data_IF_783342934990
#
_entry.id   IF_783342934990
#
_cell.length_a   1.000
_cell.length_b   1.000
_cell.length_c   1.000
_cell.angle_alpha   90.00
_cell.angle_beta   90.00
_cell.angle_gamma   90.00
#
_symmetry.space_group_name_H-M   'P 1'
#
loop_
_entity.id
_entity.type
_entity.pdbx_description
1 polymer ?
#
# COMPACT_ATOMS: atom_id res chain seq x y z
N UNK A 1 21.28 17.83 -0.93
CA UNK A 1 20.18 16.86 -1.75
C UNK A 1 19.40 16.66 -0.88
N UNK A 2 18.12 16.83 -1.75
CA UNK A 2 16.52 16.63 -1.24
C UNK A 2 15.96 14.90 -0.71
N UNK A 3 15.79 14.58 0.43
CA UNK A 3 15.93 13.30 0.50
C UNK A 3 14.49 13.25 0.64
N UNK A 4 14.20 11.58 0.57
CA UNK A 4 13.03 10.95 0.37
C UNK A 4 12.69 10.69 1.59
N UNK A 5 11.30 11.25 2.38
CA UNK A 5 11.24 10.94 3.37
C UNK A 5 9.66 9.94 3.59
N UNK A 6 9.66 9.50 4.35
CA UNK A 6 8.12 8.37 4.08
C UNK A 6 7.52 8.67 5.64
N UNK A 7 6.08 9.27 5.52
CA UNK A 7 5.58 9.64 6.77
C UNK A 7 3.98 9.26 6.44
N UNK A 8 3.35 9.38 8.00
CA UNK A 8 2.07 9.23 7.56
C UNK A 8 1.07 9.91 6.80
N UNK A 9 0.30 10.08 6.18
CA UNK A 9 -0.93 10.81 5.87
C UNK A 9 -1.56 11.87 6.98
N UNK A 10 -1.52 12.93 6.52
CA UNK A 10 -2.54 14.13 7.00
C UNK A 10 -4.02 14.40 6.33
N UNK A 11 -5.12 14.59 6.74
CA UNK A 11 -6.03 15.41 6.05
C UNK A 11 -5.50 16.62 5.54
N UNK A 12 -4.77 17.39 5.09
CA UNK A 12 -3.71 18.39 4.73
C UNK A 12 -3.47 17.87 3.26
N UNK A 13 -3.06 16.55 3.12
CA UNK A 13 -2.19 16.14 2.18
C UNK A 13 -3.67 15.61 1.35
N UNK A 14 -4.84 15.95 1.34
CA UNK A 14 -6.04 15.06 0.17
C UNK A 14 -6.01 15.26 -0.89
N UNK A 15 -5.38 16.78 -1.22
CA UNK A 15 -6.01 17.26 -2.50
C UNK A 15 -4.32 16.26 -3.19
N UNK A 16 -3.14 16.66 -2.74
CA UNK A 16 -2.41 15.87 -3.46
C UNK A 16 -2.05 14.48 -3.58
N UNK A 17 -2.97 13.63 -2.78
CA UNK A 17 -2.63 12.25 -2.69
C UNK A 17 -4.00 11.95 -3.68
N UNK A 18 -5.05 12.61 -3.93
CA UNK A 18 -5.49 12.85 -4.95
C UNK A 18 -5.13 12.41 -6.26
N UNK A 19 -4.59 13.71 -6.79
CA UNK A 19 -3.45 13.51 -8.19
C UNK A 19 -2.88 12.42 -7.90
N UNK A 20 -2.31 11.51 -7.11
CA UNK A 20 -1.65 10.19 -7.00
C UNK A 20 -2.47 9.15 -7.76
N UNK A 21 -3.47 9.40 -7.08
CA UNK A 21 -4.97 8.38 -7.15
C UNK A 21 -5.32 8.54 -8.51
N UNK A 22 -5.95 9.77 -8.78
CA UNK A 22 -6.20 9.66 -10.54
C UNK A 22 -5.18 9.54 -11.63
N UNK A 23 -3.63 9.31 -11.25
CA UNK A 23 -2.34 9.20 -11.92
C UNK A 23 -2.63 7.68 -12.48
N UNK A 24 -3.39 6.44 -11.19
CA UNK A 24 -3.04 5.18 -11.60
C UNK A 24 -3.62 4.43 -11.36
N UNK A 25 -5.02 4.89 -10.78
CA UNK A 25 -6.27 4.29 -10.63
C UNK A 25 -7.82 5.04 -11.86
N UNK A 26 -8.74 3.69 -11.57
CA UNK A 26 -9.62 4.59 -13.03
C UNK A 26 -11.22 4.77 -11.80
N UNK A 27 -10.37 6.18 -11.82
CA UNK A 27 -10.77 7.30 -10.71
C UNK A 27 -11.65 8.29 -11.97
N UNK A 28 -12.70 8.89 -11.67
CA UNK A 28 -13.05 9.92 -12.57
C UNK A 28 -13.05 11.20 -12.29
N UNK A 29 -12.38 11.41 -10.83
CA UNK A 29 -12.29 12.63 -11.36
C UNK A 29 -11.53 13.22 -9.48
N UNK A 30 -10.86 14.37 -9.40
CA UNK A 30 -10.38 14.57 -8.26
C UNK A 30 -11.59 14.75 -7.03
N UNK A 31 -12.57 15.09 -7.21
CA UNK A 31 -13.28 15.56 -5.69
C UNK A 31 -13.21 13.81 -5.53
N UNK A 32 -13.83 12.81 -6.18
CA UNK A 32 -14.27 11.07 -6.18
C UNK A 32 -12.91 10.80 -5.68
N UNK A 33 -11.75 11.11 -6.34
CA UNK A 33 -10.84 10.76 -5.03
C UNK A 33 -9.74 11.23 -4.19
N UNK A 34 -10.40 12.44 -3.65
CA UNK A 34 -10.61 13.31 -2.45
C UNK A 34 -11.84 12.23 -1.41
N UNK A 35 -12.55 12.08 -1.99
CA UNK A 35 -13.75 11.08 -1.04
C UNK A 35 -13.39 10.33 -0.73
N UNK A 36 -13.08 8.95 -1.66
CA UNK A 36 -11.84 7.89 -1.43
C UNK A 36 -11.25 8.02 -0.15
N UNK A 37 -10.20 8.96 -0.50
CA UNK A 37 -8.95 8.76 0.86
C UNK A 37 -9.85 9.58 1.65
N UNK A 38 -10.66 9.96 1.89
CA UNK A 38 -11.29 10.85 3.38
C UNK A 38 -12.29 9.33 3.93
N UNK A 39 -13.00 8.82 3.00
CA UNK A 39 -13.74 7.66 3.38
C UNK A 39 -12.87 6.74 3.90
N UNK A 40 -11.61 5.88 3.40
CA UNK A 40 -10.72 5.02 3.77
C UNK A 40 -9.70 5.46 5.04
N UNK A 41 -9.82 6.94 5.33
CA UNK A 41 -9.56 7.31 6.77
C UNK A 41 -10.25 6.67 7.70
N UNK A 42 -11.64 7.05 7.41
CA UNK A 42 -12.77 6.66 8.30
C UNK A 42 -12.65 5.16 8.92
N UNK A 43 -12.31 4.48 7.92
CA UNK A 43 -12.54 3.36 7.71
C UNK A 43 -11.25 2.34 7.83
N UNK A 44 -10.12 3.07 8.90
CA UNK A 44 -8.85 2.47 9.23
C UNK A 44 -7.72 2.47 8.39
N UNK A 45 -8.23 2.57 7.45
CA UNK A 45 -7.18 2.70 6.36
C UNK A 45 -5.83 3.16 6.24
N UNK A 46 -4.31 3.02 6.56
CA UNK A 46 -3.56 3.43 6.91
C UNK A 46 -2.79 4.12 5.41
N UNK A 47 -2.43 5.47 5.48
CA UNK A 47 -1.80 5.83 4.53
C UNK A 47 -0.51 6.41 4.80
N UNK A 48 0.21 5.81 4.18
CA UNK A 48 1.83 5.96 4.06
C UNK A 48 2.55 7.05 2.79
N UNK A 49 3.10 8.15 3.07
CA UNK A 49 2.89 9.00 1.43
C UNK A 49 4.71 8.90 1.92
N UNK A 50 5.77 8.79 0.47
CA UNK A 50 6.98 9.41 0.00
C UNK A 50 6.76 10.68 -0.31
N UNK A 51 7.36 11.77 0.58
CA UNK A 51 7.86 12.96 0.33
C UNK A 51 8.88 13.65 -0.10
N UNK A 52 9.01 14.53 -0.69
CA UNK A 52 11.07 14.83 -1.36
C UNK A 52 10.06 16.12 -1.58
N UNK A 53 10.53 17.48 -1.48
CA UNK A 53 10.95 18.58 -1.47
C UNK A 53 8.88 19.29 -1.28
N UNK A 54 8.50 18.50 -0.14
CA UNK A 54 7.20 18.84 -0.35
C UNK A 54 5.87 18.54 -1.05
N UNK A 55 6.43 17.67 -2.19
CA UNK A 55 6.13 17.13 -3.08
C UNK A 55 5.71 15.64 -2.45
N UNK A 56 4.34 15.26 -2.71
CA UNK A 56 4.06 13.60 -2.58
C UNK A 56 4.58 12.82 -4.07
N UNK A 57 5.41 11.81 -3.86
CA UNK A 57 6.36 11.02 -5.08
C UNK A 57 5.99 9.24 -5.29
N UNK A 58 5.15 9.05 -3.62
CA UNK A 58 4.34 7.85 -3.82
C UNK A 58 3.29 8.12 -2.78
N UNK A 59 2.69 6.28 -2.67
CA UNK A 59 2.06 6.21 -1.50
C UNK A 59 1.54 4.80 -1.23
N UNK A 60 1.56 4.18 0.05
CA UNK A 60 1.22 2.80 0.31
C UNK A 60 0.16 3.20 1.46
N UNK A 61 -0.93 1.81 0.91
CA UNK A 61 -2.09 2.03 2.31
C UNK A 61 -2.27 0.59 2.88
N UNK A 62 -2.56 0.37 3.86
CA UNK A 62 -2.65 -0.84 4.34
C UNK A 62 -3.64 -1.01 5.58
N UNK A 63 -3.91 -2.27 6.07
CA UNK A 63 -5.34 -2.35 6.56
C UNK A 63 -5.21 -3.46 7.82
N UNK A 64 -5.81 -3.55 8.86
CA UNK A 64 -5.61 -5.03 9.39
C UNK A 64 -6.68 -5.64 9.26
N UNK A 65 -6.53 -7.13 9.56
CA UNK A 65 -7.68 -7.89 9.35
C UNK A 65 -7.62 -8.40 10.56
N UNK A 66 -8.92 -9.33 10.90
CA UNK A 66 -9.24 -9.74 12.08
C UNK A 66 -9.11 -9.58 13.12
N UNK A 67 -9.19 -9.81 14.25
CA UNK A 67 -8.39 -9.50 15.48
C UNK A 67 -7.21 -9.13 15.97
N UNK A 68 -6.22 -8.47 16.26
CA UNK A 68 -5.29 -7.80 16.91
C UNK A 68 -4.06 -9.22 16.78
N UNK A 69 -4.54 -10.38 17.49
CA UNK A 69 -3.82 -11.15 18.14
C UNK A 69 -3.80 -12.16 16.29
N UNK A 70 -4.51 -12.04 15.46
CA UNK A 70 -4.09 -12.63 14.44
C UNK A 70 -2.54 -12.06 13.72
N UNK A 71 -2.45 -10.75 14.00
CA UNK A 71 -1.62 -10.19 13.04
C UNK A 71 -1.12 -10.75 11.60
N UNK A 72 -2.65 -9.92 11.13
CA UNK A 72 -2.58 -10.38 9.66
C UNK A 72 -3.23 -8.70 9.20
N UNK A 73 -2.14 -8.52 8.26
CA UNK A 73 -2.78 -7.26 7.64
C UNK A 73 -2.44 -7.06 5.85
N UNK A 74 -3.19 -6.50 5.32
CA UNK A 74 -3.01 -6.18 3.81
C UNK A 74 -2.61 -5.09 3.32
N UNK A 75 -1.63 -5.09 2.16
CA UNK A 75 -0.63 -4.13 1.52
C UNK A 75 -2.22 -4.16 0.62
N UNK A 76 -3.10 -2.71 0.82
CA UNK A 76 -4.19 -2.68 -0.43
C UNK A 76 -3.86 -2.21 -1.53
N UNK A 77 -2.84 -0.86 -1.71
CA UNK A 77 -2.33 -0.06 -2.58
C UNK A 77 -1.07 0.39 -2.53
N UNK A 78 -0.37 0.27 -3.52
CA UNK A 78 0.91 1.09 -3.30
C UNK A 78 0.92 1.91 -4.64
N UNK A 79 1.51 2.71 -5.02
CA UNK A 79 1.33 3.29 -6.34
C UNK A 79 3.05 4.56 -5.86
N UNK A 80 3.90 4.91 -6.73
CA UNK A 80 4.86 5.67 -7.17
C UNK A 80 4.63 6.36 -8.45
N UNK A 81 5.12 7.87 -8.30
CA UNK A 81 4.60 8.31 -9.62
C UNK A 81 5.85 8.31 -10.44
N UNK A 82 5.72 8.34 -12.11
CA UNK A 82 6.23 7.75 -13.16
C UNK A 82 7.37 8.53 -12.88
N UNK A 83 8.02 9.37 -13.05
CA UNK A 83 8.97 10.46 -12.63
C UNK A 83 9.75 10.09 -11.28
N UNK A 84 9.43 9.21 -10.34
CA UNK A 84 10.06 9.02 -8.94
C UNK A 84 10.33 7.11 -9.14
N UNK A 85 10.38 7.08 -10.35
CA UNK A 85 10.48 5.44 -10.39
C UNK A 85 11.95 5.06 -10.52
N UNK A 86 12.25 3.56 -9.99
CA UNK A 86 13.81 3.55 -10.32
C UNK A 86 14.80 3.79 -9.17
N UNK A 87 13.76 4.57 -8.04
CA UNK A 87 15.28 5.16 -6.77
C UNK A 87 14.73 4.95 -5.60
N UNK A 88 14.10 3.56 -5.97
CA UNK A 88 14.19 2.57 -4.53
C UNK A 88 12.67 3.35 -3.62
N UNK A 89 12.01 3.82 -4.13
CA UNK A 89 10.44 4.66 -3.27
C UNK A 89 9.53 3.82 -2.58
N UNK A 90 9.38 2.56 -3.86
CA UNK A 90 8.26 1.32 -3.75
C UNK A 90 8.93 0.87 -2.50
N UNK A 91 10.38 0.18 -2.10
CA UNK A 91 10.75 -0.40 -1.10
C UNK A 91 10.84 0.24 0.29
N UNK A 92 11.55 1.41 0.30
CA UNK A 92 11.03 2.64 1.40
C UNK A 92 9.64 2.68 1.76
N UNK A 93 8.51 2.16 0.97
CA UNK A 93 7.32 2.65 1.38
C UNK A 93 6.60 1.16 1.89
N UNK A 94 7.24 0.10 1.54
CA UNK A 94 7.03 -1.12 1.42
C UNK A 94 7.35 -1.37 3.31
N UNK A 95 8.40 -1.09 3.51
CA UNK A 95 9.28 -1.26 4.69
C UNK A 95 9.00 -0.18 5.95
N UNK A 96 8.37 0.99 5.53
CA UNK A 96 7.81 1.60 6.70
C UNK A 96 6.20 1.32 6.83
N UNK A 97 5.60 0.47 5.49
CA UNK A 97 4.41 0.13 6.46
C UNK A 97 4.57 -1.31 7.33
N UNK A 98 5.85 -1.86 6.98
CA UNK A 98 5.84 -2.76 7.86
C UNK A 98 6.16 -2.47 9.53
N UNK A 99 6.59 -1.18 9.42
CA UNK A 99 6.98 -0.53 10.87
C UNK A 99 5.91 -0.17 11.56
N UNK A 100 5.10 0.95 10.82
CA UNK A 100 3.95 1.34 10.90
C UNK A 100 2.74 0.50 11.45
N UNK A 101 3.32 -0.95 10.89
CA UNK A 101 1.95 -1.90 11.11
C UNK A 101 2.83 -2.66 12.62
N UNK A 102 3.70 -3.05 12.45
CA UNK A 102 4.20 -3.32 14.24
C UNK A 102 4.02 -2.38 14.56
N UNK A 103 4.22 -1.36 15.03
CA UNK A 103 3.70 -0.23 16.02
C UNK A 103 2.40 -0.36 16.30
N UNK A 104 1.20 -0.34 15.18
CA UNK A 104 -0.14 -0.55 15.69
C UNK A 104 -0.29 -2.13 16.13
N UNK A 105 0.01 -2.93 15.95
CA UNK A 105 -0.35 -4.35 17.03
C UNK A 105 0.27 -4.30 18.24
N UNK A 106 1.56 -3.83 17.90
CA UNK A 106 2.18 -3.68 19.53
C UNK A 106 1.29 -3.08 20.37
N UNK A 107 0.80 -2.05 19.99
CA UNK A 107 -0.29 -0.88 21.12
C UNK A 107 -1.30 -1.76 21.09
N UNK A 108 -1.84 -2.82 20.55
CA UNK A 108 -2.78 -3.38 21.04
C UNK A 108 -2.99 -5.18 21.32
N UNK A 109 -1.77 -5.23 21.75
CA UNK A 109 -1.01 -6.36 22.62
C UNK A 109 -1.24 -7.52 21.83
N UNK A 110 -0.66 -7.66 20.17
CA UNK A 110 -0.64 -7.82 19.04
C UNK A 110 0.56 -8.11 18.54
N UNK A 111 0.59 -8.99 17.40
CA UNK A 111 2.01 -8.92 16.57
C UNK A 111 1.80 -9.07 15.82
N UNK A 112 2.52 -8.31 14.60
CA UNK A 112 2.65 -8.21 13.45
C UNK A 112 3.26 -9.72 12.70
N UNK A 113 2.37 -10.35 11.72
CA UNK A 113 2.98 -11.79 11.70
C UNK A 113 3.06 -12.00 9.97
N UNK A 114 1.58 -11.50 9.41
CA UNK A 114 1.98 -11.69 7.87
C UNK A 114 1.00 -10.92 7.27
N UNK A 115 2.40 -10.40 6.71
CA UNK A 115 1.29 -9.35 4.87
C UNK A 115 1.53 -9.77 4.07
N UNK A 116 0.04 -9.44 3.19
CA UNK A 116 0.17 -10.04 2.10
C UNK A 116 -0.49 -8.98 1.05
N UNK A 117 -0.92 -9.32 -0.28
CA UNK A 117 -1.71 -8.64 -1.07
C UNK A 117 -2.22 -9.32 -1.89
N UNK A 118 -2.96 -8.64 -2.80
CA UNK A 118 -3.92 -8.74 -4.00
C UNK A 118 -3.51 -8.53 -5.31
N UNK A 119 -2.85 -8.85 -6.52
CA UNK A 119 -2.18 -8.21 -7.76
C UNK A 119 -2.64 -8.91 -8.82
N UNK A 120 -3.32 -7.99 -9.66
CA UNK A 120 -3.49 -9.22 -11.22
C UNK A 120 -2.95 -10.22 -11.64
N UNK A 121 -2.99 -11.20 -12.10
CA UNK A 121 -2.51 -12.36 -12.75
C UNK A 121 -1.46 -11.47 -13.97
N UNK A 122 -2.27 -10.98 -14.51
CA UNK A 122 -0.94 -10.43 -15.48
C UNK A 122 -0.08 -8.95 -15.56
N UNK A 123 -0.40 -8.32 -14.58
CA UNK A 123 0.58 -7.57 -13.79
C UNK A 123 1.88 -7.74 -13.48
N UNK A 124 2.60 -8.34 -14.82
CA UNK A 124 3.68 -9.03 -14.15
C UNK A 124 4.96 -7.98 -13.63
N UNK A 125 4.65 -6.31 -13.71
CA UNK A 125 6.26 -5.49 -13.26
C UNK A 125 5.42 -5.49 -12.05
N UNK A 126 4.58 -5.77 -11.79
CA UNK A 126 4.36 -5.61 -10.02
C UNK A 126 4.58 -7.07 -9.07
N UNK A 127 4.35 -7.89 -10.36
CA UNK A 127 5.07 -9.46 -9.74
C UNK A 127 6.40 -9.31 -9.13
N UNK A 128 7.43 -8.77 -10.60
CA UNK A 128 8.23 -8.64 -10.31
C UNK A 128 8.97 -7.89 -8.92
N UNK A 129 8.08 -6.45 -9.08
CA UNK A 129 8.86 -5.62 -7.80
C UNK A 129 8.41 -6.22 -6.43
N UNK A 130 7.46 -7.07 -6.08
CA UNK A 130 6.59 -7.48 -5.04
C UNK A 130 7.92 -8.90 -4.74
N UNK A 131 7.98 -9.61 -5.64
CA UNK A 131 9.10 -10.13 -5.23
C UNK A 131 10.70 -9.88 -5.57
N UNK A 132 10.95 -8.67 -5.62
CA UNK A 132 12.24 -8.22 -5.41
C UNK A 132 12.22 -7.27 -3.85
N UNK A 133 11.10 -7.02 -3.18
CA UNK A 133 10.96 -6.71 -1.84
C UNK A 133 10.41 -7.53 -1.06
N UNK A 134 10.68 -8.81 -1.67
CA UNK A 134 10.64 -10.01 -0.62
C UNK A 134 9.05 -10.76 0.11
N UNK A 135 8.08 -10.39 -1.43
CA UNK A 135 6.83 -11.32 -1.46
C UNK A 135 7.32 -12.46 -1.73
N UNK A 136 6.03 -13.18 -1.78
CA UNK A 136 6.15 -14.99 -2.62
C UNK A 136 4.85 -14.72 -2.44
N UNK A 137 4.59 -15.55 -3.95
CA UNK A 137 3.28 -16.41 -4.50
C UNK A 137 3.26 -16.95 -3.37
N UNK A 138 1.84 -16.80 -2.67
CA UNK A 138 1.10 -17.70 -2.04
C UNK A 138 -0.08 -18.76 -3.27
N UNK A 139 -0.78 -17.96 -3.52
CA UNK A 139 -2.04 -19.25 -3.94
C UNK A 139 -2.50 -17.68 -5.33
N UNK A 140 -3.36 -18.48 -6.08
CA UNK A 140 -3.86 -17.58 -7.55
C UNK A 140 -5.43 -17.38 -6.73
N UNK A 141 -6.36 -16.69 -7.21
CA UNK A 141 -8.04 -16.46 -6.49
C UNK A 141 -8.55 -16.08 -8.04
N UNK A 142 -9.38 -16.70 -8.36
CA UNK A 142 -9.98 -17.45 -9.79
C UNK A 142 -11.03 -16.08 -9.89
N UNK A 143 -11.36 -15.50 -11.09
CA UNK A 143 -12.36 -14.38 -11.28
C UNK A 143 -12.80 -14.05 -10.22
N UNK A 144 -11.53 -13.22 -9.13
CA UNK A 144 -11.68 -12.28 -8.06
C UNK A 144 -12.66 -11.31 -7.96
N UNK A 145 -11.82 -9.83 -8.40
CA UNK A 145 -13.06 -8.87 -8.97
C UNK A 145 -13.63 -8.91 -10.26
N UNK A 146 -13.04 -9.68 -11.14
CA UNK A 146 -13.84 -9.59 -12.36
C UNK A 146 -13.68 -11.05 -13.31
N UNK A 147 -14.98 -10.94 -13.53
CA UNK A 147 -15.18 -12.18 -14.21
C UNK A 147 -13.70 -12.39 -15.24
N UNK A 148 -13.06 -13.50 -15.68
CA UNK A 148 -11.82 -14.21 -16.19
C UNK A 148 -10.63 -12.85 -16.05
N UNK A 149 -10.56 -12.58 -14.97
CA UNK A 149 -9.40 -12.07 -14.50
C UNK A 149 -9.37 -12.43 -12.68
N UNK A 150 -7.98 -13.45 -13.02
CA UNK A 150 -7.83 -13.84 -11.78
C UNK A 150 -6.62 -13.33 -10.62
N UNK A 151 -6.79 -13.04 -9.34
CA UNK A 151 -5.14 -12.27 -9.05
C UNK A 151 -4.54 -13.30 -7.95
N UNK A 152 -3.28 -12.97 -8.22
CA UNK A 152 -2.34 -13.33 -7.11
C UNK A 152 -2.22 -13.08 -6.02
N UNK A 153 -2.01 -13.57 -4.90
CA UNK A 153 -1.72 -13.73 -3.80
C UNK A 153 -0.08 -13.72 -3.05
N UNK A 154 -0.10 -12.40 -2.94
CA UNK A 154 1.20 -12.80 -2.04
C UNK A 154 1.85 -12.66 -1.14
N UNK A 155 2.89 -12.63 0.08
CA UNK A 155 2.68 -12.81 0.92
C UNK A 155 3.98 -12.81 1.73
N UNK A 156 4.37 -12.24 2.71
CA UNK A 156 5.48 -12.10 3.63
C UNK A 156 5.33 -12.44 4.95
N UNK A 157 6.17 -13.85 5.43
CA UNK A 157 5.81 -13.73 7.34
C UNK A 157 7.06 -13.20 7.76
N UNK A 158 6.36 -11.98 8.74
CA UNK A 158 7.31 -11.48 9.79
C UNK A 158 8.00 -12.27 10.62
N UNK A 159 9.68 -12.06 10.53
CA UNK A 159 10.19 -13.17 11.90
C UNK A 159 10.28 -12.07 13.13
N UNK A 160 10.00 -13.08 14.12
CA UNK A 160 9.91 -12.86 15.19
C UNK A 160 11.32 -12.25 16.19
#
# INVERSE_FOLDING_TARGET
MSKVKVRKAVPNDADEIANVLLDFYNIEDHEEAKKIFNDEQKREFHYLIAVEDDQILGLVTWISHGLPKHGLFELDRICVMTKARGKGIGKKLVNKLIDDANYWFKKRNGKARKLYLLTHEDNKNAHIFYERVGFKQETTLKSHYYNNQDERVYSIFLKN
#
